data_IF_152442123760
#
_entry.id   IF_152442123760
#
_cell.length_a   1.000
_cell.length_b   1.000
_cell.length_c   1.000
_cell.angle_alpha   90.00
_cell.angle_beta   90.00
_cell.angle_gamma   90.00
#
_symmetry.space_group_name_H-M   'P 1'
#
loop_
_entity.id
_entity.type
_entity.pdbx_description
1 polymer ?
#
# COMPACT_ATOMS: atom_id res chain seq x y z
N UNK A 1 15.39 12.89 -1.37
CA UNK A 1 15.51 14.19 -2.22
C UNK A 1 13.79 14.94 -0.97
N UNK A 2 13.42 16.08 -0.87
CA UNK A 2 12.28 16.80 -0.42
C UNK A 2 11.92 17.49 -1.44
N UNK A 3 10.54 18.14 -1.26
CA UNK A 3 9.65 17.98 -2.34
C UNK A 3 10.45 20.04 -3.04
N UNK A 4 10.96 20.77 -2.41
CA UNK A 4 11.59 21.77 -2.86
C UNK A 4 12.75 21.41 -3.52
N UNK A 5 13.59 20.59 -3.74
CA UNK A 5 14.58 20.19 -4.36
C UNK A 5 14.25 19.00 -5.84
N UNK A 6 13.20 18.44 -5.55
CA UNK A 6 12.24 18.14 -6.86
C UNK A 6 11.78 18.96 -7.55
N UNK A 7 11.49 19.60 -7.64
CA UNK A 7 10.46 21.11 -8.50
C UNK A 7 11.74 21.64 -8.75
N UNK A 8 12.66 22.05 -8.22
CA UNK A 8 14.03 22.81 -8.67
C UNK A 8 14.37 21.91 -9.65
N UNK A 9 14.92 20.50 -9.80
CA UNK A 9 15.29 19.41 -10.63
C UNK A 9 15.06 19.17 -11.57
N UNK A 10 13.03 19.33 -11.55
CA UNK A 10 11.84 18.88 -12.14
C UNK A 10 12.42 20.03 -13.60
N UNK A 11 12.15 21.23 -12.80
CA UNK A 11 12.59 22.71 -13.94
C UNK A 11 13.68 23.13 -14.90
N UNK A 12 15.03 22.28 -14.00
CA UNK A 12 16.34 22.42 -14.68
C UNK A 12 16.48 21.58 -15.40
N UNK A 13 15.92 20.09 -15.70
CA UNK A 13 16.04 18.97 -16.25
C UNK A 13 15.07 19.59 -18.04
N UNK A 14 13.65 20.19 -17.30
CA UNK A 14 12.75 20.43 -18.66
C UNK A 14 13.48 21.99 -19.21
N UNK A 15 13.96 22.75 -18.59
CA UNK A 15 14.66 24.00 -18.90
C UNK A 15 13.62 24.68 -19.14
N UNK A 16 12.57 24.66 -17.91
CA UNK A 16 10.88 25.30 -18.36
C UNK A 16 10.14 25.46 -16.55
N UNK A 17 9.69 26.91 -16.32
CA UNK A 17 9.09 26.95 -15.41
C UNK A 17 7.53 26.54 -15.53
N UNK A 18 6.98 25.90 -14.67
CA UNK A 18 5.70 25.43 -14.77
C UNK A 18 4.84 26.06 -13.01
N UNK A 19 4.24 26.45 -13.40
CA UNK A 19 2.66 26.62 -12.09
C UNK A 19 2.95 25.36 -10.77
N UNK A 20 2.90 25.83 -9.75
CA UNK A 20 2.55 24.54 -8.82
C UNK A 20 1.89 23.69 -8.74
N UNK A 21 0.44 24.02 -9.55
CA UNK A 21 -0.25 23.04 -9.45
C UNK A 21 0.12 21.95 -10.64
N UNK A 22 0.65 22.56 -11.39
CA UNK A 22 1.49 21.53 -12.89
C UNK A 22 2.27 20.75 -12.41
N UNK A 23 3.03 21.16 -11.49
CA UNK A 23 4.40 20.37 -10.68
C UNK A 23 4.22 19.51 -9.87
N UNK A 24 2.98 19.62 -8.81
CA UNK A 24 2.21 18.71 -7.99
C UNK A 24 1.45 17.74 -8.80
N UNK A 25 0.61 18.04 -9.67
CA UNK A 25 0.06 16.69 -10.83
C UNK A 25 1.28 15.80 -11.48
N UNK A 26 2.31 16.35 -11.89
CA UNK A 26 3.15 15.72 -12.80
C UNK A 26 3.63 14.50 -11.41
N UNK A 27 4.29 15.31 -10.38
CA UNK A 27 4.83 14.02 -8.95
C UNK A 27 4.07 13.39 -8.43
N UNK A 28 2.54 13.85 -8.29
CA UNK A 28 1.71 12.70 -7.96
C UNK A 28 1.33 11.49 -9.19
N UNK A 29 1.53 11.90 -10.03
CA UNK A 29 1.05 11.12 -11.71
C UNK A 29 2.41 9.94 -11.28
N UNK A 30 3.04 10.43 -11.38
CA UNK A 30 4.69 9.61 -10.80
C UNK A 30 4.52 8.19 -9.69
N UNK A 31 4.31 9.33 -8.45
CA UNK A 31 4.02 8.65 -7.29
C UNK A 31 2.97 7.44 -7.54
N UNK A 32 2.08 7.92 -7.94
CA UNK A 32 0.56 6.62 -8.29
C UNK A 32 1.11 5.51 -9.32
N UNK A 33 2.20 6.24 -10.17
CA UNK A 33 2.19 5.20 -11.29
C UNK A 33 3.43 3.99 -10.50
N UNK A 34 4.70 4.43 -9.66
CA UNK A 34 5.18 3.97 -8.98
C UNK A 34 4.90 2.51 -7.42
N UNK A 35 4.11 3.50 -6.87
CA UNK A 35 3.14 2.53 -6.15
C UNK A 35 2.43 1.52 -6.45
N UNK A 36 1.26 1.84 -7.78
CA UNK A 36 1.34 0.81 -8.33
C UNK A 36 1.74 -0.03 -8.98
N UNK A 37 2.55 -0.07 -9.54
CA UNK A 37 4.04 -1.12 -10.06
C UNK A 37 4.54 -1.77 -8.91
N UNK A 38 4.56 -1.12 -7.75
CA UNK A 38 6.09 -2.10 -7.16
C UNK A 38 5.10 -1.98 -5.89
N UNK A 39 5.25 -3.75 -5.41
CA UNK A 39 4.92 -3.82 -4.09
C UNK A 39 5.84 -3.87 -3.03
N UNK A 40 6.13 -2.45 -1.96
CA UNK A 40 7.04 -2.21 -1.29
C UNK A 40 6.60 -2.36 0.13
N UNK A 41 7.55 -4.06 0.84
CA UNK A 41 7.35 -4.32 2.36
C UNK A 41 6.85 -2.88 3.31
N UNK A 42 7.84 -2.11 2.86
CA UNK A 42 7.95 -0.63 3.71
C UNK A 42 7.14 0.28 4.23
N UNK A 43 5.83 -0.23 2.56
CA UNK A 43 4.24 0.39 3.04
C UNK A 43 3.45 -0.23 3.61
N UNK A 44 3.58 -0.91 4.77
CA UNK A 44 2.61 -1.61 5.53
C UNK A 44 2.55 -0.85 6.82
N UNK A 45 1.31 -0.58 7.36
CA UNK A 45 0.83 -0.43 8.64
C UNK A 45 0.28 -0.78 9.47
N UNK A 46 0.06 -1.57 11.05
CA UNK A 46 -0.23 -1.89 12.02
C UNK A 46 -1.03 -0.84 12.75
N UNK A 47 -2.58 -1.05 12.42
CA UNK A 47 -3.78 -0.72 13.38
C UNK A 47 -5.01 -1.41 14.65
N UNK A 48 -4.55 -0.95 15.23
CA UNK A 48 -5.54 -1.63 16.44
C UNK A 48 -7.09 -1.02 16.63
N UNK A 49 -7.87 -1.97 16.81
CA UNK A 49 -9.26 -1.47 16.32
C UNK A 49 -10.51 -2.75 17.32
N UNK A 50 -11.65 -2.18 17.53
CA UNK A 50 -12.61 -3.07 18.12
C UNK A 50 -13.97 -3.71 16.94
N UNK A 51 -13.95 -4.39 17.30
CA UNK A 51 -15.06 -5.57 17.03
C UNK A 51 -16.22 -5.21 17.89
N UNK A 52 -17.57 -5.00 17.01
CA UNK A 52 -18.59 -4.85 18.18
C UNK A 52 -19.04 -6.06 18.10
N UNK A 53 -19.52 -6.32 18.76
CA UNK A 53 -20.75 -7.58 19.14
C UNK A 53 -21.97 -7.19 18.61
N UNK A 54 -22.68 -8.28 17.67
CA UNK A 54 -23.38 -8.57 16.68
C UNK A 54 -23.25 -7.09 15.31
N UNK A 55 -22.19 -6.56 15.37
CA UNK A 55 -21.87 -6.18 13.72
C UNK A 55 -20.86 -7.15 12.97
N UNK A 56 -20.79 -7.35 11.79
CA UNK A 56 -20.36 -7.78 11.17
C UNK A 56 -19.95 -7.16 10.43
N UNK A 57 -19.73 -5.70 10.42
CA UNK A 57 -19.39 -4.97 9.52
C UNK A 57 -18.13 -4.50 10.20
N UNK A 58 -16.76 -4.41 9.46
CA UNK A 58 -15.57 -3.81 10.28
C UNK A 58 -15.22 -2.63 8.95
N UNK A 59 -15.46 -1.06 9.49
CA UNK A 59 -14.59 -0.65 8.46
C UNK A 59 -13.04 -0.20 8.38
N UNK A 60 -12.38 -0.28 7.28
CA UNK A 60 -11.35 -0.17 7.34
C UNK A 60 -10.46 1.41 7.52
N UNK A 61 -9.47 1.68 7.50
CA UNK A 61 -8.78 3.15 7.36
C UNK A 61 -8.61 3.70 5.94
N UNK A 62 -9.17 4.56 6.02
CA UNK A 62 -9.06 6.00 4.97
C UNK A 62 -7.87 5.48 4.36
N UNK A 63 -6.53 5.37 4.84
CA UNK A 63 -5.43 5.13 3.72
C UNK A 63 -5.20 3.63 3.30
N UNK A 64 -6.14 2.75 3.60
CA UNK A 64 -5.87 1.32 3.13
C UNK A 64 -5.66 1.28 1.92
N UNK A 65 -4.86 -0.15 1.00
CA UNK A 65 -5.44 -0.06 -0.19
C UNK A 65 -5.43 -1.60 -0.33
N UNK A 66 -4.54 -2.86 0.82
CA UNK A 66 -5.01 -4.22 0.65
C UNK A 66 -4.73 -4.64 2.23
N UNK A 67 -5.27 -6.07 2.67
CA UNK A 67 -5.36 -6.33 3.93
C UNK A 67 -3.67 -7.41 3.80
N UNK A 68 -3.08 -7.01 4.28
CA UNK A 68 -1.95 -7.88 4.91
C UNK A 68 -1.92 -9.00 5.68
N UNK A 69 -2.59 -8.62 7.07
CA UNK A 69 -3.42 -9.81 7.98
C UNK A 69 -4.22 -8.51 8.27
N UNK A 70 -5.46 -10.01 9.40
CA UNK A 70 -6.38 -9.30 10.41
C UNK A 70 -6.05 -10.48 10.97
N UNK A 71 -6.21 -9.96 12.48
CA UNK A 71 -6.12 -11.06 13.29
C UNK A 71 -7.56 -10.39 14.53
N UNK A 72 -8.09 -11.11 15.34
CA UNK A 72 -9.06 -11.13 16.61
C UNK A 72 -8.21 -11.10 17.60
N UNK A 73 -7.86 -10.65 18.75
CA UNK A 73 -7.43 -10.59 19.88
C UNK A 73 -8.79 -11.34 21.41
N UNK A 74 -7.87 -12.06 21.87
CA UNK A 74 -9.36 -12.41 22.56
C UNK A 74 -9.37 -11.73 24.29
N UNK A 75 -10.02 -11.94 25.18
CA UNK A 75 -9.77 -11.44 26.45
C UNK A 75 -8.50 -11.94 27.41
N UNK A 76 -7.80 -12.83 26.98
CA UNK A 76 -6.73 -13.23 27.24
C UNK A 76 -4.85 -12.95 26.74
N UNK A 77 -5.63 -12.19 25.36
CA UNK A 77 -4.62 -11.50 24.81
C UNK A 77 -3.91 -12.61 23.81
N UNK A 78 -4.60 -14.13 23.09
CA UNK A 78 -4.52 -14.82 22.12
C UNK A 78 -4.95 -14.53 20.73
N UNK A 79 -4.13 -14.45 19.68
CA UNK A 79 -4.09 -13.78 18.26
C UNK A 79 -4.51 -15.33 17.50
N UNK A 80 -5.99 -14.57 17.11
CA UNK A 80 -6.77 -15.96 16.39
C UNK A 80 -6.59 -15.18 15.04
N UNK A 81 -5.98 -15.37 14.26
CA UNK A 81 -5.47 -14.65 12.37
C UNK A 81 -6.72 -15.51 11.72
N UNK A 82 -7.32 -14.25 11.06
CA UNK A 82 -9.01 -14.84 9.88
C UNK A 82 -8.21 -14.96 8.60
N UNK A 83 -8.83 -16.00 8.46
CA UNK A 83 -8.62 -16.14 6.68
C UNK A 83 -9.46 -15.47 5.36
N UNK A 84 -8.93 -14.72 4.54
CA UNK A 84 -9.58 -14.05 3.44
C UNK A 84 -9.90 -15.21 2.44
N UNK A 85 -11.67 -14.72 2.41
CA UNK A 85 -12.42 -15.42 1.82
C UNK A 85 -13.17 -14.57 0.69
N UNK A 86 -14.58 -14.84 -0.61
CA UNK A 86 -15.11 -14.16 -1.07
C UNK A 86 -16.73 -14.19 0.06
N UNK A 87 -16.89 -12.93 -0.40
CA UNK A 87 -18.57 -12.25 0.03
C UNK A 87 -19.29 -13.82 0.80
N UNK A 88 -19.81 -14.36 -0.61
CA UNK A 88 -20.50 -15.58 -0.71
C UNK A 88 -20.26 -16.33 -0.37
N UNK A 89 -18.98 -16.59 0.14
CA UNK A 89 -18.94 -17.58 1.26
C UNK A 89 -19.05 -17.72 2.27
N UNK A 90 -19.20 -16.40 2.76
CA UNK A 90 -18.79 -15.78 4.16
C UNK A 90 -21.19 -16.12 4.38
N UNK A 91 -21.31 -15.54 2.98
CA UNK A 91 -22.95 -15.46 3.58
C UNK A 91 -23.21 -16.46 3.40
N UNK A 92 -22.84 -18.07 2.51
CA UNK A 92 -23.53 -19.37 2.51
C UNK A 92 -22.69 -19.79 3.65
N UNK A 93 -21.90 -19.53 4.44
CA UNK A 93 -21.64 -20.48 5.86
C UNK A 93 -22.28 -19.64 6.75
N UNK A 94 -22.81 -18.78 6.54
CA UNK A 94 -23.30 -18.30 7.90
C UNK A 94 -24.41 -17.12 7.43
N UNK A 95 -25.73 -17.90 6.82
CA UNK A 95 -26.71 -17.36 6.13
C UNK A 95 -27.67 -16.52 7.32
N UNK A 96 -27.54 -17.50 8.51
CA UNK A 96 -28.64 -16.68 9.57
C UNK A 96 -27.69 -15.23 10.44
N UNK A 97 -27.83 -14.96 10.51
CA UNK A 97 -27.08 -13.42 11.02
C UNK A 97 -27.67 -13.46 12.54
N UNK A 98 -27.81 -14.36 12.74
CA UNK A 98 -28.07 -14.33 14.50
C UNK A 98 -27.01 -15.47 15.24
N UNK A 99 -26.19 -16.10 14.09
CA UNK A 99 -25.05 -16.99 14.29
C UNK A 99 -24.17 -16.20 14.75
N UNK A 100 -23.84 -16.12 15.98
CA UNK A 100 -22.95 -15.35 16.78
C UNK A 100 -21.42 -16.10 17.08
N UNK A 101 -20.47 -15.88 16.74
CA UNK A 101 -19.07 -16.27 17.24
C UNK A 101 -18.06 -15.78 17.28
N UNK A 102 -16.80 -16.07 17.48
CA UNK A 102 -15.48 -15.36 16.89
C UNK A 102 -15.14 -15.61 15.63
N UNK A 103 -14.89 -14.73 15.26
CA UNK A 103 -14.19 -14.28 13.80
C UNK A 103 -13.34 -15.28 13.10
N UNK A 104 -13.60 -16.01 12.86
CA UNK A 104 -12.82 -16.66 11.69
C UNK A 104 -12.53 -16.29 10.12
N UNK A 105 -13.07 -15.60 9.70
CA UNK A 105 -13.11 -15.65 8.01
C UNK A 105 -13.51 -14.12 8.10
N UNK A 106 -13.16 -13.03 6.73
CA UNK A 106 -13.20 -11.66 6.24
C UNK A 106 -13.36 -11.95 4.94
N UNK A 107 -14.19 -11.03 4.08
CA UNK A 107 -13.71 -10.50 3.01
C UNK A 107 -14.07 -9.28 2.54
N UNK A 108 -13.65 -8.93 1.38
CA UNK A 108 -13.68 -7.31 1.15
C UNK A 108 -15.34 -7.41 0.65
N UNK A 109 -16.39 -6.46 1.20
CA UNK A 109 -17.64 -6.24 0.80
C UNK A 109 -17.77 -5.19 0.41
N UNK A 110 -17.20 -3.83 0.42
CA UNK A 110 -17.33 -2.73 -0.36
C UNK A 110 -16.31 -1.98 -0.19
N UNK A 111 -15.86 -0.58 -0.81
CA UNK A 111 -14.25 -0.16 -1.16
C UNK A 111 -13.39 -0.09 0.40
N UNK A 112 -14.21 0.19 1.54
CA UNK A 112 -13.79 0.44 2.61
C UNK A 112 -14.20 -0.66 3.74
N UNK A 113 -15.09 -1.06 3.65
CA UNK A 113 -15.65 -2.16 4.99
C UNK A 113 -15.45 -3.82 4.51
N UNK A 114 -14.57 -4.46 5.45
CA UNK A 114 -15.02 -5.60 5.20
C UNK A 114 -16.22 -6.53 5.84
N UNK A 115 -16.76 -7.67 5.31
CA UNK A 115 -17.34 -8.48 6.22
C UNK A 115 -17.20 -9.89 6.74
N UNK A 116 -17.51 -9.59 8.01
CA UNK A 116 -17.32 -10.88 8.81
C UNK A 116 -17.76 -12.21 8.84
N UNK A 117 -17.16 -13.41 9.19
CA UNK A 117 -18.13 -14.32 9.53
C UNK A 117 -17.10 -15.24 10.60
N UNK A 118 -17.89 -15.65 11.82
CA UNK A 118 -19.22 -15.46 12.14
C UNK A 118 -19.05 -14.06 12.57
N UNK A 119 -21.03 -13.60 12.67
CA UNK A 119 -20.97 -12.23 13.43
C UNK A 119 -20.26 -12.13 14.94
N UNK A 120 -19.49 -11.28 15.01
CA UNK A 120 -18.66 -11.32 16.44
C UNK A 120 -20.09 -11.42 17.66
N UNK A 121 -19.78 -12.32 18.35
CA UNK A 121 -20.74 -12.41 19.91
C UNK A 121 -20.40 -11.48 21.15
N UNK A 122 -19.38 -10.97 20.86
CA UNK A 122 -18.97 -9.78 21.82
C UNK A 122 -17.68 -8.63 20.92
N UNK A 123 -17.59 -7.55 22.32
CA UNK A 123 -16.84 -6.97 21.65
C UNK A 123 -15.11 -8.04 21.75
N UNK A 124 -14.14 -7.78 20.53
CA UNK A 124 -12.85 -8.22 20.79
C UNK A 124 -12.40 -6.97 20.13
N UNK A 125 -10.78 -7.15 20.26
CA UNK A 125 -9.68 -6.40 19.61
C UNK A 125 -9.51 -6.76 18.36
N UNK A 126 -9.51 -5.89 17.60
CA UNK A 126 -8.65 -6.68 16.43
C UNK A 126 -7.20 -6.17 16.08
N UNK A 127 -6.71 -6.71 15.91
CA UNK A 127 -4.95 -5.90 15.00
C UNK A 127 -5.53 -6.27 13.43
N UNK A 128 -5.03 -5.34 12.32
CA UNK A 128 -5.12 -4.93 10.92
C UNK A 128 -3.81 -4.62 10.63
N UNK A 129 -3.18 -5.78 9.94
CA UNK A 129 -1.45 -4.90 9.36
C UNK A 129 -2.08 -5.22 7.78
N UNK A 130 -1.84 -3.89 7.01
CA UNK A 130 -2.28 -3.27 6.20
C UNK A 130 -1.65 -3.06 4.62
N UNK A 131 -1.30 -2.58 3.96
CA UNK A 131 -0.87 -1.88 2.65
C UNK A 131 -1.29 -0.58 2.64
N UNK A 132 -0.83 0.41 2.73
CA UNK A 132 -0.87 2.26 2.98
C UNK A 132 -1.32 2.28 1.53
N UNK A 133 -1.19 3.68 1.28
CA UNK A 133 -1.29 4.34 -0.19
C UNK A 133 -0.55 5.56 1.03
N UNK A 134 1.07 6.12 0.71
CA UNK A 134 1.62 6.85 1.25
C UNK A 134 1.35 8.44 0.50
N UNK A 135 1.37 9.29 1.78
CA UNK A 135 0.87 10.38 1.52
C UNK A 135 2.65 10.86 0.48
N UNK A 136 1.62 11.87 -0.45
CA UNK A 136 2.01 12.81 -1.61
C UNK A 136 3.63 13.36 -1.11
N UNK A 137 4.09 13.53 -1.31
CA UNK A 137 5.54 14.46 -0.95
C UNK A 137 5.16 15.70 -1.18
N UNK A 138 4.21 16.35 -2.15
CA UNK A 138 3.55 17.58 -2.21
C UNK A 138 2.76 18.07 -1.07
N UNK A 139 2.50 16.92 -0.15
CA UNK A 139 1.39 17.52 0.94
C UNK A 139 2.16 17.58 2.23
N UNK A 140 1.77 17.17 3.64
CA UNK A 140 2.41 16.80 4.88
C UNK A 140 3.89 17.63 5.07
N UNK A 141 4.84 16.57 5.35
CA UNK A 141 6.23 16.91 5.73
C UNK A 141 6.60 17.14 4.44
N UNK A 142 6.76 17.48 3.33
CA UNK A 142 7.57 18.08 1.59
C UNK A 142 8.09 16.83 1.90
N UNK A 143 7.93 15.39 2.14
CA UNK A 143 9.23 14.26 1.95
C UNK A 143 8.20 13.15 1.82
N UNK A 144 9.09 12.03 0.93
CA UNK A 144 8.53 10.86 0.80
C UNK A 144 9.45 9.93 0.95
N UNK A 145 8.98 8.47 1.32
CA UNK A 145 9.89 7.74 1.51
C UNK A 145 10.56 7.48 0.30
N UNK A 146 10.00 7.63 -0.78
CA UNK A 146 10.42 7.35 -2.63
C UNK A 146 11.78 8.66 -2.43
N UNK A 147 11.34 9.86 -2.29
CA UNK A 147 12.14 10.71 -2.05
C UNK A 147 13.62 10.58 -1.32
N UNK A 148 13.24 10.41 -0.26
CA UNK A 148 14.64 9.87 0.89
C UNK A 148 15.57 8.54 0.27
N UNK A 149 14.63 7.42 -0.23
CA UNK A 149 15.83 6.02 -0.63
C UNK A 149 16.01 6.11 -2.29
N UNK A 150 14.45 6.44 -2.62
CA UNK A 150 15.06 6.35 -4.17
C UNK A 150 14.66 7.46 -5.47
N UNK A 151 15.27 9.20 -5.08
CA UNK A 151 14.58 9.70 -5.54
C UNK A 151 14.68 9.84 -6.91
N UNK A 152 15.70 8.92 -7.89
CA UNK A 152 15.61 8.83 -9.29
C UNK A 152 14.46 8.42 -9.75
N UNK A 153 14.11 7.39 -9.54
CA UNK A 153 12.33 7.02 -9.80
C UNK A 153 11.53 7.62 -9.65
N UNK A 154 11.25 9.08 -8.64
CA UNK A 154 10.74 9.66 -8.61
C UNK A 154 10.78 11.01 -9.30
N UNK A 155 12.37 11.29 -9.67
CA UNK A 155 12.71 12.82 -10.75
C UNK A 155 12.30 12.36 -11.98
N UNK A 156 12.62 11.13 -12.45
CA UNK A 156 12.50 10.52 -13.82
C UNK A 156 11.25 10.52 -14.32
N UNK A 157 10.36 9.78 -13.38
CA UNK A 157 8.82 9.62 -13.49
C UNK A 157 8.20 10.73 -13.36
N UNK A 158 8.16 11.94 -12.53
CA UNK A 158 7.99 13.18 -12.64
C UNK A 158 8.33 14.54 -13.80
N UNK A 159 9.96 14.07 -14.33
CA UNK A 159 10.19 14.41 -15.78
C UNK A 159 9.63 14.25 -17.05
N UNK A 160 9.39 12.51 -17.10
CA UNK A 160 8.60 12.55 -17.81
C UNK A 160 6.99 12.52 -18.12
N UNK A 161 6.01 12.86 -17.24
CA UNK A 161 5.00 13.78 -16.90
C UNK A 161 5.23 14.87 -17.41
N UNK A 162 6.09 15.76 -17.32
CA UNK A 162 6.41 17.28 -17.45
C UNK A 162 6.83 17.25 -18.91
N UNK A 163 7.91 16.16 -19.52
CA UNK A 163 7.54 16.46 -20.90
C UNK A 163 6.67 15.78 -21.65
N UNK A 164 5.90 14.60 -21.38
CA UNK A 164 4.47 14.73 -21.67
C UNK A 164 3.46 15.31 -21.83
N UNK A 165 3.67 16.49 -21.22
CA UNK A 165 2.88 17.75 -20.59
C UNK A 165 3.03 18.62 -21.95
N UNK A 166 4.55 19.06 -21.71
CA UNK A 166 5.13 20.08 -22.80
C UNK A 166 5.00 19.14 -24.39
N UNK A 167 4.93 17.79 -25.30
CA UNK A 167 4.57 17.42 -26.05
C UNK A 167 5.90 17.68 -26.57
N UNK A 168 6.77 17.08 -25.63
CA UNK A 168 8.69 17.32 -25.78
C UNK A 168 9.14 16.29 -26.96
N UNK A 169 9.82 16.08 -27.28
CA UNK A 169 10.73 15.65 -28.61
C UNK A 169 11.10 14.18 -27.92
N UNK A 170 10.46 13.17 -29.38
CA UNK A 170 10.46 11.98 -28.92
C UNK A 170 11.58 11.51 -28.32
N UNK A 171 12.42 11.86 -28.71
CA UNK A 171 13.90 11.52 -28.29
C UNK A 171 14.46 11.32 -27.13
N UNK A 172 14.00 12.82 -26.30
CA UNK A 172 14.28 13.03 -24.76
C UNK A 172 13.10 12.30 -24.11
N UNK A 173 11.86 11.83 -24.61
CA UNK A 173 11.01 11.08 -24.20
C UNK A 173 10.99 9.90 -23.86
N UNK A 174 11.99 9.09 -25.03
CA UNK A 174 12.62 7.99 -24.64
C UNK A 174 14.06 7.94 -24.21
N UNK A 175 14.52 8.82 -24.10
CA UNK A 175 15.81 8.68 -23.07
C UNK A 175 15.14 8.94 -21.17
N UNK A 176 14.16 9.42 -21.07
CA UNK A 176 13.62 9.56 -19.69
C UNK A 176 13.08 8.66 -19.38
N UNK A 177 12.35 8.06 -20.32
CA UNK A 177 11.34 6.54 -20.20
C UNK A 177 12.39 5.33 -19.76
N UNK A 178 13.77 5.36 -20.61
CA UNK A 178 14.80 4.25 -20.31
C UNK A 178 15.11 4.29 -18.57
N UNK A 179 15.26 5.85 -18.48
CA UNK A 179 16.44 6.28 -17.10
C UNK A 179 14.93 5.47 -16.17
N UNK A 180 13.98 6.04 -16.48
CA UNK A 180 13.21 6.14 -15.22
C UNK A 180 12.74 3.59 -15.03
N UNK A 181 12.70 3.83 -16.62
CA UNK A 181 12.59 2.11 -16.23
C UNK A 181 14.20 1.71 -15.77
N UNK A 182 15.10 1.89 -15.73
CA UNK A 182 16.55 1.38 -14.92
C UNK A 182 16.55 1.51 -13.26
N UNK A 183 15.59 3.20 -12.99
CA UNK A 183 15.29 3.18 -11.36
C UNK A 183 14.27 2.14 -10.91
N UNK A 184 12.92 2.41 -12.06
CA UNK A 184 12.07 1.20 -11.32
C UNK A 184 12.59 -0.06 -11.29
N UNK A 185 13.29 -0.87 -11.79
CA UNK A 185 14.13 -2.06 -12.26
C UNK A 185 14.89 -2.33 -10.83
N UNK A 186 15.60 -0.92 -9.87
CA UNK A 186 16.23 -0.96 -8.58
C UNK A 186 15.29 -1.05 -8.16
N UNK A 187 14.35 -0.80 -7.64
CA UNK A 187 13.53 -0.37 -6.67
C UNK A 187 12.36 -1.33 -6.50
N UNK A 188 11.91 -2.13 -7.67
CA UNK A 188 11.90 -3.77 -7.74
C UNK A 188 12.52 -4.82 -7.26
N UNK A 189 13.49 -4.67 -7.44
CA UNK A 189 14.54 -5.54 -7.01
C UNK A 189 15.18 -5.06 -5.71
N UNK A 190 14.79 -4.68 -5.45
CA UNK A 190 14.79 -4.28 -3.53
C UNK A 190 13.72 -4.63 -2.72
N UNK A 191 12.60 -4.36 -3.49
CA UNK A 191 10.88 -4.68 -2.66
C UNK A 191 11.09 -6.50 -2.51
N UNK A 192 11.51 -7.06 -4.08
CA UNK A 192 11.30 -8.56 -3.85
C UNK A 192 12.38 -9.24 -2.83
N UNK A 193 14.14 -8.61 -2.84
CA UNK A 193 14.79 -8.70 -1.53
C UNK A 193 14.39 -8.76 -0.11
N UNK A 194 13.31 -7.57 0.23
CA UNK A 194 12.76 -7.43 1.56
C UNK A 194 11.76 -8.63 1.56
N UNK A 195 11.29 -8.84 0.76
CA UNK A 195 9.81 -9.98 0.58
C UNK A 195 10.25 -11.32 0.44
N UNK A 196 11.62 -11.72 0.23
CA UNK A 196 12.20 -12.85 0.40
C UNK A 196 13.05 -13.45 2.01
N UNK A 197 13.09 -12.57 2.38
CA UNK A 197 13.85 -12.80 3.83
C UNK A 197 12.49 -13.76 4.90
N UNK A 198 11.47 -13.70 4.32
CA UNK A 198 10.36 -14.41 5.08
C UNK A 198 10.66 -15.87 5.11
N UNK A 199 11.42 -16.98 5.55
CA UNK A 199 11.50 -18.39 5.65
C UNK A 199 10.38 -18.94 5.56
N UNK A 200 9.17 -18.91 5.70
CA UNK A 200 8.27 -19.29 5.40
C UNK A 200 7.38 -19.30 4.02
N UNK A 201 8.16 -18.39 3.32
CA UNK A 201 7.59 -18.26 1.89
C UNK A 201 8.66 -19.26 1.43
N UNK A 202 9.61 -19.53 1.68
CA UNK A 202 11.05 -20.48 1.46
C UNK A 202 10.51 -22.16 1.06
N UNK A 203 9.89 -22.53 2.07
CA UNK A 203 9.56 -23.72 1.90
C UNK A 203 10.76 -24.30 3.05
N UNK A 204 11.51 -23.56 3.82
CA UNK A 204 12.19 -24.49 4.47
C UNK A 204 11.91 -24.29 5.89
N UNK A 205 11.25 -25.35 6.26
CA UNK A 205 11.32 -25.64 8.18
C UNK A 205 12.65 -25.34 8.43
N UNK A 206 13.00 -24.44 9.35
CA UNK A 206 14.35 -24.29 10.41
C UNK A 206 14.17 -25.57 11.26
N UNK A 207 14.10 -26.32 11.16
CA UNK A 207 14.15 -27.64 12.41
C UNK A 207 15.15 -27.09 13.67
N UNK A 208 15.01 -26.28 14.67
CA UNK A 208 15.07 -26.14 15.55
C UNK A 208 16.03 -27.55 16.38
N UNK A 209 17.10 -26.75 16.30
CA UNK A 209 18.08 -27.98 17.37
C UNK A 209 18.00 -28.12 18.51
N UNK A 210 17.27 -28.98 19.04
CA UNK A 210 17.32 -29.47 20.63
C UNK A 210 18.87 -29.35 21.28
#
# INVERSE_FOLDING_TARGET
MNYASLVTEIQSYTENEFVTTDINTFITQAEQRIYNGVQLANLRKNTTGTLTSSNKYLSLPSDWLDVFSLAVVDGDGLYSYLLSKDVNFIRESFPNPSTTGQPGYYALFDSDTLILGPTPDSNYTMELHYYYYPESITTGAYTSWLGDNFSSVLLYGSILEAYTFMKGEPDMIGLYQKRYDEALAMLKELAEYKNRNDTYRGNRRRVANA
#
